data_IF_327242163239
#
_entry.id   IF_327242163239
#
_cell.length_a   1.000
_cell.length_b   1.000
_cell.length_c   1.000
_cell.angle_alpha   90.00
_cell.angle_beta   90.00
_cell.angle_gamma   90.00
#
_symmetry.space_group_name_H-M   'P 1'
#
loop_
_entity.id
_entity.type
_entity.pdbx_description
1 polymer ?
#
# COMPACT_ATOMS: atom_id res chain seq x y z
N UNK A 1 27.18 -10.99 36.79
CA UNK A 1 27.29 -11.06 35.45
C UNK A 1 26.15 -10.16 34.68
N UNK A 2 25.71 -8.90 34.68
CA UNK A 2 24.68 -8.70 34.08
C UNK A 2 24.84 -8.45 32.70
N UNK A 3 23.20 -9.33 32.32
CA UNK A 3 23.01 -9.47 30.71
C UNK A 3 23.21 -7.80 30.79
N UNK A 4 23.81 -7.58 29.85
CA UNK A 4 23.60 -6.14 29.15
C UNK A 4 21.95 -6.26 28.15
N UNK A 5 20.88 -5.95 28.75
CA UNK A 5 19.63 -5.68 27.78
C UNK A 5 19.95 -5.18 26.65
N UNK A 6 20.47 -5.59 25.61
CA UNK A 6 20.19 -5.04 24.02
C UNK A 6 19.21 -4.37 24.02
N UNK A 7 18.72 -3.23 24.11
CA UNK A 7 17.80 -2.26 23.50
C UNK A 7 17.50 -3.26 21.88
N UNK A 8 16.07 -3.90 22.39
CA UNK A 8 15.18 -3.91 21.03
C UNK A 8 15.29 -2.61 20.42
N UNK A 9 16.26 -2.59 19.00
CA UNK A 9 16.05 -1.82 17.87
C UNK A 9 14.83 -1.54 17.40
N UNK A 10 13.82 0.06 17.77
CA UNK A 10 13.13 0.23 17.45
C UNK A 10 12.93 0.22 15.25
N UNK A 11 12.07 -0.40 15.41
CA UNK A 11 12.44 -0.08 13.38
C UNK A 11 10.63 -0.91 12.46
N UNK A 12 10.58 -0.20 11.95
CA UNK A 12 9.75 -0.19 11.02
C UNK A 12 9.67 -1.35 10.49
N UNK A 13 8.73 -2.36 10.92
CA UNK A 13 8.49 -3.70 10.07
C UNK A 13 8.93 -4.12 8.26
N UNK A 14 8.14 -3.40 8.16
CA UNK A 14 7.41 -3.37 6.60
C UNK A 14 7.06 -1.93 5.67
N UNK A 15 7.99 -0.88 5.35
CA UNK A 15 7.48 -0.40 4.08
C UNK A 15 7.57 -0.89 2.48
N UNK A 16 6.24 -0.83 2.01
CA UNK A 16 5.66 -1.44 0.50
C UNK A 16 5.47 -0.63 0.00
N UNK A 17 5.85 -0.45 -1.51
CA UNK A 17 4.85 0.80 -2.56
C UNK A 17 5.24 -0.05 -3.84
N UNK A 18 3.92 0.00 -4.72
CA UNK A 18 3.88 -0.26 -6.02
C UNK A 18 4.50 0.51 -7.12
N UNK A 19 5.28 0.54 -7.76
CA UNK A 19 5.89 1.53 -9.28
C UNK A 19 5.56 1.03 -10.34
N UNK A 20 4.77 1.84 -11.63
CA UNK A 20 4.87 1.51 -12.79
C UNK A 20 6.16 2.08 -13.61
N UNK A 21 5.93 3.42 -13.68
CA UNK A 21 6.70 4.12 -14.94
C UNK A 21 7.62 5.39 -14.51
N UNK A 22 7.23 5.49 -13.31
CA UNK A 22 7.62 6.77 -12.47
C UNK A 22 9.24 6.24 -11.26
N UNK A 23 10.25 5.47 -11.94
CA UNK A 23 11.30 5.07 -11.10
C UNK A 23 11.65 6.22 -10.05
N UNK A 24 11.79 7.30 -11.05
CA UNK A 24 12.23 8.49 -10.06
C UNK A 24 11.37 9.05 -9.34
N UNK A 25 10.25 9.27 -9.18
CA UNK A 25 9.30 8.97 -7.78
C UNK A 25 9.56 7.93 -6.67
N UNK A 26 9.66 6.27 -7.03
CA UNK A 26 10.38 5.21 -6.12
C UNK A 26 11.81 5.67 -5.61
N UNK A 27 12.11 6.40 -6.22
CA UNK A 27 13.76 6.85 -5.72
C UNK A 27 13.94 8.12 -4.99
N UNK A 28 13.00 8.88 -5.13
CA UNK A 28 12.47 9.81 -4.34
C UNK A 28 12.11 9.79 -2.70
N UNK A 29 11.21 8.83 -2.53
CA UNK A 29 10.41 7.76 -1.34
C UNK A 29 11.51 7.34 -0.85
N UNK A 30 12.29 6.38 -1.66
CA UNK A 30 13.33 5.67 -0.48
C UNK A 30 13.74 6.82 -0.16
N UNK A 31 14.71 7.19 -0.94
CA UNK A 31 15.81 8.30 -0.21
C UNK A 31 15.12 8.92 0.95
N UNK A 32 14.04 9.40 1.05
CA UNK A 32 13.06 9.59 2.00
C UNK A 32 13.36 9.15 3.41
N UNK A 33 13.71 8.00 3.29
CA UNK A 33 13.71 6.67 4.62
C UNK A 33 14.59 6.89 5.32
N UNK A 34 14.81 7.94 6.24
CA UNK A 34 15.38 8.38 7.94
C UNK A 34 15.58 7.52 9.09
N UNK A 35 14.74 6.95 8.89
CA UNK A 35 14.70 5.83 10.43
C UNK A 35 14.62 4.53 10.08
N UNK A 36 15.09 3.05 10.79
CA UNK A 36 15.30 2.12 10.31
C UNK A 36 14.18 1.05 10.10
N UNK A 37 14.58 0.88 8.45
CA UNK A 37 13.27 -0.22 8.52
C UNK A 37 13.78 -1.77 8.36
N UNK A 38 13.07 -2.55 8.55
CA UNK A 38 13.65 -3.92 8.29
C UNK A 38 13.13 -4.97 7.23
N UNK A 39 11.85 -4.48 6.06
CA UNK A 39 11.77 -4.68 4.95
C UNK A 39 11.13 -3.61 4.01
N UNK A 40 12.20 -3.34 3.28
CA UNK A 40 11.39 -2.44 2.10
C UNK A 40 11.03 -3.55 1.00
N UNK A 41 10.01 -3.39 0.69
CA UNK A 41 9.04 -4.57 -0.36
C UNK A 41 8.48 -3.67 -1.57
N UNK A 42 9.06 -3.69 -2.76
CA UNK A 42 8.99 -2.74 -4.04
C UNK A 42 8.30 -3.69 -4.56
N UNK A 43 7.05 -3.29 -5.48
CA UNK A 43 6.79 -4.33 -6.68
C UNK A 43 6.70 -3.71 -7.93
N UNK A 44 7.81 -3.70 -8.98
CA UNK A 44 7.84 -3.58 -10.49
C UNK A 44 6.93 -3.63 -10.92
N UNK A 45 5.57 -3.07 -11.28
CA UNK A 45 4.06 -3.35 -11.47
C UNK A 45 4.35 -2.90 -13.16
N UNK A 46 5.34 -2.91 -13.66
CA UNK A 46 5.18 -2.31 -15.19
C UNK A 46 5.12 -3.58 -16.50
N UNK A 47 5.51 -4.75 -15.62
CA UNK A 47 5.27 -5.76 -16.42
C UNK A 47 6.64 -5.63 -17.72
N UNK A 48 7.05 -4.28 -17.98
CA UNK A 48 8.04 -4.76 -19.15
C UNK A 48 9.04 -3.87 -18.94
N UNK A 49 9.43 -3.04 -17.98
CA UNK A 49 10.44 -2.14 -17.69
C UNK A 49 11.03 -2.61 -16.22
N UNK A 50 12.35 -2.67 -16.60
CA UNK A 50 13.48 -3.33 -15.51
C UNK A 50 13.71 -1.97 -15.17
N UNK A 51 14.37 -2.20 -13.81
CA UNK A 51 14.49 -1.23 -12.94
C UNK A 51 15.31 -1.83 -11.83
N UNK A 52 16.93 -1.30 -10.90
CA UNK A 52 17.57 -1.84 -10.37
C UNK A 52 17.20 -0.76 -9.02
N UNK A 53 17.11 -0.86 -7.95
CA UNK A 53 16.97 0.07 -7.05
C UNK A 53 17.79 -0.30 -6.26
N UNK A 54 18.61 0.55 -6.02
CA UNK A 54 19.73 0.23 -4.40
C UNK A 54 19.31 0.64 -3.38
N UNK A 55 19.59 -0.38 -2.32
CA UNK A 55 19.01 -0.35 -0.94
C UNK A 55 19.50 0.18 -0.15
N UNK A 56 18.50 1.09 0.14
CA UNK A 56 18.52 2.58 0.94
C UNK A 56 19.40 2.34 2.56
N UNK A 57 20.69 2.87 3.28
CA UNK A 57 21.11 2.57 4.39
C UNK A 57 20.45 2.05 5.42
N UNK A 58 19.81 2.89 5.83
CA UNK A 58 18.40 2.24 6.83
C UNK A 58 17.20 0.99 6.78
N UNK A 59 17.82 0.68 5.26
CA UNK A 59 16.74 -1.06 5.18
C UNK A 59 17.65 -2.30 5.64
N UNK A 60 17.27 -2.82 6.25
CA UNK A 60 17.99 -4.06 6.24
C UNK A 60 17.78 -5.08 5.17
N UNK A 61 16.60 -5.28 4.53
CA UNK A 61 16.06 -6.40 3.70
C UNK A 61 15.74 -5.68 2.85
N UNK A 62 15.95 -5.67 1.00
CA UNK A 62 15.08 -4.77 0.09
C UNK A 62 14.66 -6.07 -0.86
N UNK A 63 13.46 -5.95 -0.96
CA UNK A 63 12.39 -6.87 -1.64
C UNK A 63 12.20 -6.38 -2.88
N UNK A 64 12.79 -6.60 -4.01
CA UNK A 64 12.70 -6.10 -5.52
C UNK A 64 12.01 -7.20 -6.30
N UNK A 65 10.23 -6.92 -6.55
CA UNK A 65 9.77 -8.09 -7.66
C UNK A 65 8.97 -7.82 -8.68
N UNK A 66 10.27 -7.82 -9.26
CA UNK A 66 9.26 -7.21 -11.10
C UNK A 66 8.37 -8.48 -11.34
N UNK A 67 7.51 -8.10 -11.41
CA UNK A 67 6.07 -8.81 -12.19
C UNK A 67 5.58 -8.97 -13.53
N UNK A 68 5.84 -10.01 -14.03
CA UNK A 68 5.71 -10.21 -15.70
C UNK A 68 4.06 -9.42 -15.99
N UNK A 69 3.10 -9.39 -15.76
CA UNK A 69 1.85 -8.36 -15.75
C UNK A 69 1.79 -7.58 -14.31
N UNK A 70 1.04 -6.63 -14.88
CA UNK A 70 0.83 -5.45 -13.85
C UNK A 70 -0.02 -6.36 -12.83
N UNK A 71 -0.22 -6.43 -11.46
CA UNK A 71 -0.84 -6.73 -10.60
C UNK A 71 -2.22 -5.65 -10.16
N UNK A 72 -2.20 -4.38 -10.79
CA UNK A 72 -3.12 -3.33 -10.09
C UNK A 72 -2.56 -3.02 -8.82
N UNK A 73 -2.63 -1.65 -8.38
CA UNK A 73 -2.19 -1.54 -6.92
C UNK A 73 -2.73 -2.23 -6.10
N UNK A 74 -3.87 -2.31 -6.08
CA UNK A 74 -4.15 -3.27 -4.49
C UNK A 74 -3.84 -5.23 -4.31
N UNK A 75 -3.59 -5.06 -6.27
CA UNK A 75 -3.14 -6.67 -5.98
C UNK A 75 -1.65 -6.96 -6.08
N UNK A 76 -0.97 -6.05 -6.06
CA UNK A 76 0.77 -5.43 -5.65
C UNK A 76 0.43 -5.22 -4.04
N UNK A 77 -0.57 -4.36 -3.69
CA UNK A 77 -0.41 -4.58 -1.79
C UNK A 77 -0.59 -5.32 -1.52
N UNK A 78 -1.73 -6.07 -1.53
CA UNK A 78 -1.96 -7.33 -1.25
C UNK A 78 -0.58 -8.50 -0.99
N UNK A 79 0.25 -8.39 -2.53
CA UNK A 79 1.53 -9.14 -2.76
C UNK A 79 2.26 -8.57 -1.25
N UNK A 80 2.86 -7.62 -0.91
CA UNK A 80 3.17 -6.99 -0.07
C UNK A 80 3.45 -7.96 1.21
N UNK A 81 1.70 -7.11 1.66
CA UNK A 81 1.43 -8.24 2.68
C UNK A 81 1.54 -9.26 2.98
N UNK A 82 0.83 -10.51 1.70
CA UNK A 82 1.32 -11.64 1.91
C UNK A 82 3.05 -11.93 1.86
N UNK A 83 3.90 -11.31 1.29
CA UNK A 83 5.08 -11.28 1.24
C UNK A 83 5.67 -11.43 2.92
N UNK A 84 5.29 -11.02 3.70
CA UNK A 84 5.80 -10.45 5.17
C UNK A 84 4.58 -10.90 6.08
N UNK A 85 4.09 -11.69 6.06
CA UNK A 85 2.83 -12.20 6.86
C UNK A 85 2.89 -12.36 8.53
N UNK A 86 4.38 -12.13 8.86
CA UNK A 86 4.74 -11.75 10.52
C UNK A 86 5.07 -10.52 10.65
N UNK A 87 4.84 -9.51 9.99
CA UNK A 87 4.54 -8.11 10.41
C UNK A 87 3.67 -7.75 11.33
N UNK A 88 3.93 -7.07 12.18
CA UNK A 88 2.83 -6.41 13.24
C UNK A 88 1.94 -5.43 12.44
N UNK A 89 2.66 -4.91 11.41
CA UNK A 89 2.21 -3.36 10.57
C UNK A 89 3.02 -2.83 9.48
N UNK A 90 2.07 -3.01 8.64
CA UNK A 90 2.43 -2.45 7.04
C UNK A 90 2.71 -1.16 6.63
N UNK A 91 3.48 -0.17 6.58
CA UNK A 91 3.06 1.04 5.67
C UNK A 91 3.27 0.77 4.54
N UNK A 92 1.97 0.48 3.79
CA UNK A 92 2.53 0.76 2.38
C UNK A 92 1.86 2.42 1.84
N UNK A 93 2.81 2.98 0.74
CA UNK A 93 3.03 4.44 0.36
C UNK A 93 2.88 4.11 -0.81
N UNK A 94 1.96 5.17 -1.80
CA UNK A 94 1.91 5.63 -3.06
C UNK A 94 3.67 6.05 -3.43
N UNK A 95 4.12 5.03 -4.72
CA UNK A 95 5.51 6.00 -4.85
C UNK A 95 5.53 7.28 -5.59
N UNK A 96 4.41 8.14 -5.94
CA UNK A 96 4.43 9.57 -5.59
C UNK A 96 3.93 10.37 -4.47
N UNK A 97 4.58 9.62 -3.34
CA UNK A 97 4.51 10.55 -1.74
C UNK A 97 6.12 10.12 -1.21
N UNK A 98 6.06 10.69 -0.24
CA UNK A 98 7.86 10.69 0.42
C UNK A 98 7.19 11.07 1.80
N UNK A 99 8.27 10.56 2.89
CA UNK A 99 8.21 11.34 3.97
C UNK A 99 8.81 11.99 4.59
N UNK A 100 7.72 12.82 5.26
CA UNK A 100 8.81 13.98 6.11
C UNK A 100 10.08 13.73 6.93
N UNK A 101 10.95 14.48 7.38
CA UNK A 101 11.85 14.16 8.42
C UNK A 101 11.41 13.61 9.37
N UNK A 102 12.03 12.61 10.34
CA UNK A 102 10.87 11.80 11.52
C UNK A 102 9.64 11.19 11.24
N UNK A 103 8.97 11.13 10.16
CA UNK A 103 7.69 10.61 10.07
C UNK A 103 7.46 9.04 10.12
N UNK A 104 8.70 8.55 9.78
CA UNK A 104 8.70 6.98 9.74
C UNK A 104 9.02 6.39 11.82
N UNK A 105 10.03 7.50 12.39
CA UNK A 105 9.94 7.22 13.91
C UNK A 105 8.67 7.90 14.33
N UNK A 106 7.99 8.48 14.25
CA UNK A 106 6.80 8.76 14.69
C UNK A 106 5.65 7.93 14.32
N UNK A 107 5.47 7.03 13.41
CA UNK A 107 4.55 5.94 12.81
C UNK A 107 4.88 5.02 13.52
N UNK A 108 6.29 4.20 13.88
CA UNK A 108 6.61 3.70 14.65
C UNK A 108 6.40 3.46 15.97
N UNK A 109 6.26 4.82 16.65
CA UNK A 109 6.01 5.23 17.92
C UNK A 109 4.37 4.98 18.27
N UNK A 110 3.34 5.88 17.36
CA UNK A 110 2.19 5.92 17.35
C UNK A 110 1.29 4.58 16.94
N UNK A 111 1.73 3.74 15.57
CA UNK A 111 1.13 2.81 15.08
C UNK A 111 0.09 1.96 16.27
N UNK A 112 -0.64 1.86 15.79
CA UNK A 112 -2.03 0.92 16.65
C UNK A 112 -1.92 -0.50 15.50
N UNK A 113 -1.52 -1.54 15.81
CA UNK A 113 -1.66 -2.65 15.57
C UNK A 113 -2.87 -3.16 15.36
N UNK A 114 -3.78 -2.97 15.93
CA UNK A 114 -5.41 -3.77 15.86
C UNK A 114 -5.90 -2.68 14.86
N UNK A 115 -5.80 -1.38 14.66
CA UNK A 115 -6.03 -0.15 13.60
C UNK A 115 -6.02 -0.15 12.06
N UNK A 116 -6.69 0.42 11.51
CA UNK A 116 -6.15 1.00 10.06
C UNK A 116 -5.66 1.96 10.40
N UNK A 117 -4.25 2.94 10.35
CA UNK A 117 -3.75 3.63 10.37
C UNK A 117 -3.95 5.22 9.70
N UNK A 118 -3.93 6.44 9.62
CA UNK A 118 -3.85 7.41 8.53
C UNK A 118 -2.49 8.10 9.30
N UNK A 119 -1.90 8.95 8.19
CA UNK A 119 -0.81 9.86 8.68
C UNK A 119 -1.32 11.14 7.73
N UNK A 120 -1.06 12.52 8.50
CA UNK A 120 -1.05 13.92 8.01
C UNK A 120 -0.62 13.63 6.37
N UNK A 121 -1.39 13.74 5.35
CA UNK A 121 -1.32 13.56 4.09
C UNK A 121 -1.70 14.31 3.09
N UNK A 122 -1.71 15.34 2.01
CA UNK A 122 -2.13 16.48 1.76
C UNK A 122 -3.51 15.44 0.12
N UNK A 123 -4.46 15.91 0.24
CA UNK A 123 -5.34 15.05 -0.50
C UNK A 123 -6.17 13.75 -0.75
N UNK A 124 -5.52 12.91 -0.49
CA UNK A 124 -6.13 11.53 0.25
C UNK A 124 -5.63 10.70 1.35
N UNK A 125 -5.82 10.23 2.31
CA UNK A 125 -4.77 9.05 2.98
C UNK A 125 -4.56 7.81 2.77
N UNK A 126 -5.01 7.68 1.43
CA UNK A 126 -5.14 6.40 0.79
C UNK A 126 -3.75 6.63 0.20
N UNK A 127 -3.45 7.15 0.06
CA UNK A 127 -1.69 7.53 -0.38
C UNK A 127 -0.86 6.84 0.35
N UNK A 128 -1.02 7.00 1.99
CA UNK A 128 -0.23 5.97 2.98
C UNK A 128 -0.53 5.43 3.86
N UNK A 129 -1.55 4.47 3.87
CA UNK A 129 -2.11 3.43 4.65
C UNK A 129 -1.50 3.13 5.16
N UNK A 130 -1.12 2.70 6.73
CA UNK A 130 -0.70 1.98 7.41
C UNK A 130 -1.37 0.72 7.79
N UNK A 131 -1.42 -0.46 7.67
CA UNK A 131 -2.46 -1.85 8.35
C UNK A 131 -1.80 -2.33 9.75
N UNK A 132 -2.29 -1.75 10.63
CA UNK A 132 -2.00 -2.92 11.67
C UNK A 132 -2.33 -4.26 11.40
N UNK A 133 -1.56 -5.73 12.01
CA UNK A 133 -2.14 -6.78 11.95
C UNK A 133 -3.19 -7.22 12.20
N UNK A 134 -3.66 -6.60 13.50
CA UNK A 134 -5.74 -6.70 13.78
C UNK A 134 -6.68 -6.40 12.89
N UNK A 135 -6.23 -5.53 12.27
CA UNK A 135 -7.09 -4.97 11.01
C UNK A 135 -7.02 -5.54 9.63
N UNK A 136 -6.23 -6.24 9.28
CA UNK A 136 -6.25 -7.46 8.48
C UNK A 136 -6.42 -8.67 8.38
N UNK A 137 -6.25 -9.09 10.04
CA UNK A 137 -6.97 -9.83 10.41
C UNK A 137 -8.52 -9.78 10.61
N UNK A 138 -9.11 -9.15 10.93
CA UNK A 138 -10.44 -8.90 10.57
C UNK A 138 -11.00 -8.01 9.59
N UNK A 139 -10.75 -7.46 8.61
CA UNK A 139 -11.50 -7.18 7.73
C UNK A 139 -10.94 -7.54 6.30
N UNK A 140 -9.73 -8.49 6.42
CA UNK A 140 -9.34 -8.86 5.19
C UNK A 140 -8.08 -7.89 4.43
N UNK A 141 -7.87 -8.99 3.50
CA UNK A 141 -7.19 -8.00 2.28
C UNK A 141 -7.87 -7.11 1.44
N UNK A 142 -7.17 -6.32 0.67
CA UNK A 142 -7.74 -5.33 -0.78
C UNK A 142 -8.60 -6.59 -1.52
N UNK A 143 -9.90 -6.15 -2.12
CA UNK A 143 -10.29 -6.76 -3.34
C UNK A 143 -9.93 -6.81 -4.37
N UNK A 144 -9.02 -7.62 -5.08
CA UNK A 144 -8.42 -7.70 -6.10
C UNK A 144 -9.25 -7.56 -7.34
N UNK A 145 -10.63 -8.03 -7.23
CA UNK A 145 -11.73 -7.72 -7.97
C UNK A 145 -11.65 -5.75 -8.58
N UNK A 146 -11.28 -5.02 -8.10
CA UNK A 146 -11.43 -3.14 -8.02
C UNK A 146 -9.86 -3.54 -8.97
N UNK A 147 -10.13 -4.38 -10.19
CA UNK A 147 -8.69 -4.26 -11.30
C UNK A 147 -8.60 -2.88 -11.75
N UNK A 148 -7.64 -2.11 -12.15
CA UNK A 148 -6.50 -2.34 -11.60
C UNK A 148 -6.71 -0.96 -10.63
N UNK A 149 -7.06 -0.08 -10.40
CA UNK A 149 -7.36 0.94 -9.75
C UNK A 149 -8.86 1.50 -9.08
N UNK A 150 -9.69 1.83 -8.12
CA UNK A 150 -10.40 2.91 -8.11
C UNK A 150 -11.61 1.77 -7.55
N UNK A 151 -11.63 2.80 -6.54
CA UNK A 151 -12.98 2.07 -5.00
C UNK A 151 -12.61 0.89 -4.69
N UNK A 152 -11.32 0.34 -4.58
CA UNK A 152 -11.09 -0.09 -3.49
C UNK A 152 -10.81 0.43 -2.06
N UNK A 153 -10.74 1.52 -2.05
CA UNK A 153 -10.59 2.19 -0.77
C UNK A 153 -12.08 2.43 -0.28
N UNK A 154 -12.96 2.90 -1.02
CA UNK A 154 -14.70 2.50 -0.90
C UNK A 154 -14.78 1.50 -0.18
N UNK A 155 -14.45 0.60 -0.73
CA UNK A 155 -14.81 -1.06 -0.47
C UNK A 155 -14.08 -0.98 0.97
N UNK A 156 -12.70 -1.24 0.91
CA UNK A 156 -11.95 -1.48 2.11
C UNK A 156 -12.57 -0.96 3.26
N UNK A 157 -12.73 0.99 3.16
CA UNK A 157 -13.39 1.44 4.25
C UNK A 157 -15.22 1.51 5.00
N UNK A 158 -15.55 0.59 3.78
CA UNK A 158 -16.76 0.27 4.31
C UNK A 158 -16.60 -0.98 4.78
N UNK A 159 -16.07 -2.67 4.18
CA UNK A 159 -15.09 -3.78 5.41
C UNK A 159 -14.75 -3.13 6.63
N UNK A 160 -14.21 -2.61 6.78
CA UNK A 160 -13.45 -1.75 8.08
C UNK A 160 -14.36 -1.39 8.97
N UNK A 161 -15.04 -0.70 8.44
CA UNK A 161 -16.44 -0.15 9.52
C UNK A 161 -17.37 -1.54 9.83
N UNK A 162 -17.70 -2.38 8.75
CA UNK A 162 -18.50 -3.40 9.07
C UNK A 162 -17.99 -4.53 10.08
N UNK A 163 -16.56 -4.56 9.96
CA UNK A 163 -15.88 -5.12 10.83
C UNK A 163 -15.55 -4.78 12.38
N UNK A 164 -16.10 -4.06 12.58
CA UNK A 164 -15.71 -2.62 14.04
C UNK A 164 -14.29 -2.45 13.79
N UNK A 165 -13.29 -2.40 12.63
CA UNK A 165 -11.61 -1.57 13.14
C UNK A 165 -11.61 -0.61 13.02
N UNK A 166 -11.21 0.12 14.09
CA UNK A 166 -10.86 1.43 14.39
C UNK A 166 -10.06 2.49 13.62
N UNK A 167 -10.16 3.29 13.03
CA UNK A 167 -9.07 4.30 11.81
C UNK A 167 -8.79 5.31 12.88
N UNK A 168 -7.37 5.21 13.16
CA UNK A 168 -6.74 6.00 13.46
C UNK A 168 -5.33 7.12 12.91
N UNK A 169 -5.80 8.23 13.31
CA UNK A 169 -4.70 9.72 12.74
C UNK A 169 -3.58 9.42 13.54
N UNK A 170 -2.65 9.53 12.94
CA UNK A 170 -1.13 9.56 13.88
C UNK A 170 -1.07 11.07 13.44
N UNK A 171 0.23 11.53 14.15
CA UNK A 171 1.08 12.71 14.06
C UNK A 171 1.47 12.59 13.17
N UNK A 172 2.34 11.31 12.26
CA UNK A 172 3.29 11.61 11.24
C UNK A 172 2.41 12.45 9.91
N UNK A 173 3.40 12.58 9.23
CA UNK A 173 3.02 13.47 7.86
C UNK A 173 4.13 13.20 6.74
N UNK A 174 3.46 12.68 5.44
CA UNK A 174 4.13 12.57 4.16
C UNK A 174 3.21 13.26 3.03
N UNK A 175 4.62 13.56 2.60
CA UNK A 175 3.99 14.84 1.39
C UNK A 175 3.57 13.78 0.26
N UNK A 176 3.03 14.09 -1.05
CA UNK A 176 2.02 13.69 -2.13
C UNK A 176 1.98 14.25 -2.39
N UNK A 177 2.55 14.14 -4.03
CA UNK A 177 2.56 15.20 -5.57
C UNK A 177 1.28 13.78 -7.03
N UNK A 178 0.50 14.35 -6.23
CA UNK A 178 -0.42 13.35 -7.25
C UNK A 178 -0.55 13.30 -8.15
N UNK A 179 -1.50 12.25 -9.38
CA UNK A 179 -1.48 12.33 -10.44
C UNK A 179 -0.59 11.81 -11.71
N UNK A 180 0.79 11.82 -10.86
CA UNK A 180 2.09 11.90 -12.05
C UNK A 180 1.79 10.39 -13.06
N UNK A 181 1.29 9.74 -12.35
CA UNK A 181 1.23 8.44 -12.94
C UNK A 181 -0.35 7.99 -13.92
N UNK A 182 -1.28 9.24 -13.27
CA UNK A 182 -2.58 8.69 -13.39
C UNK A 182 -2.47 9.26 -14.78
N UNK A 183 -1.66 10.66 -15.32
CA UNK A 183 -1.94 11.01 -16.41
C UNK A 183 -1.34 10.63 -17.84
N UNK A 184 -0.61 9.39 -17.85
CA UNK A 184 -0.28 8.30 -18.53
C UNK A 184 -1.13 7.27 -18.81
N UNK A 185 -2.35 7.47 -18.42
CA UNK A 185 -3.20 6.17 -18.58
C UNK A 185 -4.73 6.65 -17.91
N UNK A 186 -5.24 7.94 -19.12
CA UNK A 186 -6.26 8.75 -18.91
C UNK A 186 -7.21 7.72 -19.37
N UNK A 187 -7.11 7.51 -20.85
CA UNK A 187 -8.48 6.71 -21.32
C UNK A 187 -8.58 5.31 -20.43
N UNK A 188 -7.66 4.13 -19.93
CA UNK A 188 -7.47 3.29 -18.96
C UNK A 188 -8.45 3.35 -18.08
N UNK A 189 -7.93 4.74 -17.39
CA UNK A 189 -8.31 5.15 -16.00
C UNK A 189 -10.12 5.75 -16.36
N UNK A 190 -10.61 6.17 -17.48
CA UNK A 190 -11.65 6.64 -17.18
C UNK A 190 -12.65 5.02 -17.54
N UNK A 191 -12.54 4.47 -18.41
CA UNK A 191 -13.05 2.66 -18.51
C UNK A 191 -13.20 1.89 -17.01
N UNK A 192 -11.79 2.15 -16.59
CA UNK A 192 -11.66 1.57 -15.06
C UNK A 192 -12.64 2.05 -13.87
N UNK A 193 -12.76 3.25 -13.68
CA UNK A 193 -13.57 3.76 -12.94
C UNK A 193 -14.96 3.46 -13.05
N UNK A 194 -15.71 3.47 -14.20
CA UNK A 194 -17.44 2.94 -14.70
C UNK A 194 -16.70 1.72 -14.43
N UNK A 195 -16.05 0.80 -14.45
CA UNK A 195 -16.04 -0.57 -14.66
C UNK A 195 -16.49 -0.84 -12.86
N UNK A 196 -15.38 -0.55 -12.04
CA UNK A 196 -15.07 -0.47 -10.60
C UNK A 196 -16.12 0.15 -9.86
N UNK A 197 -16.88 1.62 -10.29
CA UNK A 197 -18.17 2.00 -9.75
C UNK A 197 -19.35 1.08 -9.95
N UNK A 198 -19.72 0.55 -10.70
CA UNK A 198 -20.73 -0.23 -10.73
C UNK A 198 -20.48 -1.90 -10.47
N UNK A 199 -19.46 -2.05 -9.64
CA UNK A 199 -18.96 -3.24 -9.08
C UNK A 199 -19.09 -2.66 -7.72
N UNK A 200 -18.63 -1.35 -7.38
CA UNK A 200 -18.94 -0.88 -5.38
C UNK A 200 -20.55 -0.91 -5.75
N UNK A 201 -20.96 -0.48 -6.60
CA UNK A 201 -22.45 0.02 -6.33
C UNK A 201 -23.34 -1.15 -6.40
N UNK A 202 -23.08 -2.14 -6.72
CA UNK A 202 -23.41 -3.81 -6.77
C UNK A 202 -23.54 -4.06 -5.28
N UNK A 203 -22.02 -4.35 -4.76
CA UNK A 203 -21.44 -4.37 -3.58
C UNK A 203 -22.68 -4.10 -2.43
N UNK A 204 -22.85 -2.62 -2.66
CA UNK A 204 -23.66 -1.86 -1.77
C UNK A 204 -24.82 -2.40 -2.14
N UNK A 205 -25.73 -2.94 -3.07
CA UNK A 205 -26.90 -2.70 -2.74
C UNK A 205 -27.21 -4.10 -2.77
N UNK A 206 -26.02 -5.26 -2.69
CA UNK A 206 -26.52 -6.64 -2.29
C UNK A 206 -25.85 -6.92 -0.97
N UNK A 207 -25.34 -6.14 -0.01
CA UNK A 207 -24.65 -5.85 1.31
C UNK A 207 -23.36 -6.72 1.35
N UNK A 208 -22.88 -6.91 0.09
CA UNK A 208 -21.98 -7.65 0.18
C UNK A 208 -20.52 -7.13 0.59
N UNK A 209 -19.93 -8.00 1.49
CA UNK A 209 -18.48 -7.97 2.00
C UNK A 209 -17.39 -8.67 1.60
N UNK A 210 -17.97 -9.84 0.68
CA UNK A 210 -16.91 -10.83 0.41
C UNK A 210 -15.72 -10.30 -0.04
N UNK A 211 -14.28 -10.39 -0.36
CA UNK A 211 -13.16 -10.21 -0.95
C UNK A 211 -13.23 -11.73 -1.97
N UNK A 212 -13.59 -10.69 -3.16
CA UNK A 212 -12.77 -11.99 -3.89
C UNK A 212 -11.20 -11.52 -4.43
N UNK A 213 -10.39 -13.06 -4.23
CA UNK A 213 -9.44 -12.96 -4.76
C UNK A 213 -9.64 -12.74 -6.14
N UNK A 214 -7.86 -13.06 -6.71
CA UNK A 214 -7.47 -12.51 -8.17
C UNK A 214 -8.48 -13.39 -9.09
N UNK A 215 -9.39 -12.61 -10.39
CA UNK A 215 -10.17 -13.74 -11.32
C UNK A 215 -8.88 -13.10 -12.84
N UNK A 216 -8.94 -14.09 -13.27
CA UNK A 216 -8.71 -14.13 -14.91
C UNK A 216 -9.14 -13.22 -15.80
N UNK A 217 -11.13 -13.20 -15.42
CA UNK A 217 -11.67 -12.35 -15.44
C UNK A 217 -11.56 -11.15 -15.99
N UNK A 218 -11.66 -10.78 -14.66
CA UNK A 218 -11.52 -9.46 -14.47
C UNK A 218 -10.58 -8.53 -14.81
N UNK A 219 -9.08 -9.22 -14.82
CA UNK A 219 -7.83 -8.90 -15.42
C UNK A 219 -7.97 -9.13 -17.12
N UNK A 220 -8.60 -10.11 -18.22
CA UNK A 220 -9.10 -9.39 -19.55
C UNK A 220 -10.16 -8.44 -19.52
N UNK A 221 -11.00 -8.30 -18.79
CA UNK A 221 -11.75 -7.33 -19.09
C UNK A 221 -11.30 -5.99 -19.09
N UNK A 222 -10.06 -5.37 -18.03
CA UNK A 222 -9.39 -4.01 -17.73
C UNK A 222 -8.06 -4.16 -17.96
N UNK A 223 -7.78 -5.22 -18.79
CA UNK A 223 -6.31 -5.40 -19.25
C UNK A 223 -6.18 -3.75 -19.93
N UNK A 224 -4.56 -3.28 -19.25
CA UNK A 224 -4.19 -1.80 -19.84
C UNK A 224 -3.06 -2.95 -21.34
N UNK A 225 -3.46 -2.77 -22.17
CA UNK A 225 -2.78 -2.32 -23.31
C UNK A 225 -2.62 -1.57 -23.87
#
# INVERSE_FOLDING_TARGET
>A
MEALLVGEISLIPVVGFATITRFDLAERLMGSIDYPVDHLVIVNNSGTQTWQPEKPKLVNHLWHLEVPFGLGLVGAWNLIIKSTPYAPYWVLVNDDAWFASGALETIEREVDTEALNFVHIEQTPWAAPIFGEGCVRRAGLYDEAFYPIYFDDNDYERRITNAGVEIKQLSARIHHEPMTTRQNFLQQNARTWVANENRYRRKIAEDDYSVHGWSLDVRRENRWD
#
